data_IF_856034527538
#
_entry.id   IF_856034527538
#
_cell.length_a   1.000
_cell.length_b   1.000
_cell.length_c   1.000
_cell.angle_alpha   90.00
_cell.angle_beta   90.00
_cell.angle_gamma   90.00
#
_symmetry.space_group_name_H-M   'P 1'
#
loop_
_entity.id
_entity.type
_entity.pdbx_description
1 polymer ?
#
# COMPACT_ATOMS: atom_id res chain seq x y z
N UNK A 1 21.79 -11.27 6.38
CA UNK A 1 21.72 -9.87 5.86
C UNK A 1 20.57 -9.98 4.77
N UNK A 2 19.46 -9.64 5.42
CA UNK A 2 18.07 -9.30 4.15
C UNK A 2 18.36 -8.09 2.97
N UNK A 3 18.43 -9.16 1.79
CA UNK A 3 18.92 -8.49 0.04
C UNK A 3 16.90 -7.44 0.64
N UNK A 4 17.91 -6.42 0.28
CA UNK A 4 16.53 -4.93 0.21
C UNK A 4 15.93 -5.54 -1.29
N UNK A 5 14.59 -6.08 -1.36
CA UNK A 5 13.95 -6.01 -2.68
C UNK A 5 13.87 -4.57 -2.64
N UNK A 6 14.56 -4.29 -4.23
CA UNK A 6 14.05 -2.89 -4.80
C UNK A 6 13.12 -3.09 -5.90
N UNK A 7 11.62 -2.97 -5.61
CA UNK A 7 10.65 -2.97 -6.18
C UNK A 7 10.57 -1.60 -6.78
N UNK A 8 10.16 -1.50 -8.10
CA UNK A 8 10.06 -0.41 -9.04
C UNK A 8 8.78 0.92 -8.83
N UNK A 9 8.43 1.55 -8.93
CA UNK A 9 7.34 2.06 -9.16
C UNK A 9 6.56 2.22 -10.30
N UNK A 10 5.51 1.70 -10.16
CA UNK A 10 4.16 1.60 -10.86
C UNK A 10 4.00 3.02 -11.32
N UNK A 11 3.95 4.22 -10.94
CA UNK A 11 3.61 5.26 -10.80
C UNK A 11 4.00 5.88 -10.65
N UNK A 12 4.21 7.35 -10.64
CA UNK A 12 5.16 8.28 -10.63
C UNK A 12 3.95 9.38 -10.19
N UNK A 13 3.31 10.44 -9.14
CA UNK A 13 2.91 11.74 -8.95
C UNK A 13 3.38 12.71 -8.59
N UNK A 14 2.99 14.17 -8.65
CA UNK A 14 3.18 15.16 -7.61
C UNK A 14 2.53 15.13 -6.68
N UNK A 15 3.12 16.47 -6.12
CA UNK A 15 2.56 16.94 -4.61
C UNK A 15 1.31 17.48 -4.96
N UNK A 16 0.69 17.24 -4.00
CA UNK A 16 -0.83 17.95 -4.19
C UNK A 16 -2.12 16.99 -5.65
N UNK A 17 -1.41 16.13 -6.06
CA UNK A 17 -2.54 15.45 -7.02
C UNK A 17 -3.19 14.53 -6.36
N UNK A 18 -4.37 13.91 -7.53
CA UNK A 18 -5.15 12.99 -6.46
C UNK A 18 -4.91 11.53 -7.22
N UNK A 19 -4.96 10.59 -6.51
CA UNK A 19 -4.45 9.79 -7.12
C UNK A 19 -5.80 8.57 -6.68
N UNK A 20 -5.94 7.52 -7.61
CA UNK A 20 -6.93 6.31 -7.56
C UNK A 20 -6.11 5.30 -7.23
N UNK A 21 -6.22 4.40 -6.13
CA UNK A 21 -5.66 3.04 -5.84
C UNK A 21 -6.82 2.33 -6.67
N UNK A 22 -7.15 1.28 -7.49
CA UNK A 22 -7.92 -0.16 -7.56
C UNK A 22 -6.94 -1.26 -6.35
N UNK A 23 -8.15 -1.27 -5.34
CA UNK A 23 -7.44 -2.71 -4.50
C UNK A 23 -8.33 -3.72 -4.09
N UNK A 24 -7.73 -4.85 -4.64
CA UNK A 24 -8.05 -6.05 -3.59
C UNK A 24 -8.52 -5.92 -2.36
N UNK A 25 -9.37 -6.88 -1.71
CA UNK A 25 -9.87 -7.48 -0.31
C UNK A 25 -8.23 -7.71 0.42
N UNK A 26 -8.37 -7.98 1.83
CA UNK A 26 -7.40 -8.16 2.61
C UNK A 26 -6.78 -10.02 2.54
N UNK A 27 -8.38 -10.55 1.75
CA UNK A 27 -7.11 -12.06 1.53
C UNK A 27 -7.65 -12.41 0.16
N UNK A 28 -6.96 -11.27 -0.42
CA UNK A 28 -6.62 -11.30 -2.36
C UNK A 28 -7.85 -11.74 -3.33
N UNK A 29 -8.88 -11.44 -2.56
CA UNK A 29 -9.94 -11.99 -3.83
C UNK A 29 -10.23 -13.42 -3.42
N UNK A 30 -9.78 -14.02 -2.50
CA UNK A 30 -9.56 -16.24 -2.21
C UNK A 30 -11.16 -15.75 -1.59
N UNK A 31 -11.67 -15.53 -1.02
CA UNK A 31 -13.59 -15.71 -0.82
C UNK A 31 -14.05 -14.88 -1.42
N UNK A 32 -15.10 -16.12 -2.54
CA UNK A 32 -15.26 -16.00 -3.54
C UNK A 32 -17.20 -16.57 -2.71
N UNK A 33 -17.04 -17.68 -1.89
CA UNK A 33 -18.51 -17.75 -1.19
C UNK A 33 -18.67 -17.84 -0.23
N UNK A 34 -19.47 -18.51 0.55
CA UNK A 34 -19.75 -18.19 2.14
C UNK A 34 -19.66 -20.31 1.76
N UNK A 35 -18.79 -20.76 1.43
CA UNK A 35 -18.68 -22.11 1.00
C UNK A 35 -17.07 -22.03 1.10
N UNK A 36 -16.42 -21.39 0.98
CA UNK A 36 -15.05 -20.84 1.33
C UNK A 36 -14.34 -21.21 2.59
N UNK A 37 -13.87 -22.22 2.70
CA UNK A 37 -13.33 -22.91 4.17
C UNK A 37 -11.77 -21.73 4.72
N UNK A 38 -11.88 -21.39 5.84
CA UNK A 38 -11.11 -20.33 6.27
C UNK A 38 -9.31 -21.14 6.23
N UNK A 39 -9.43 -22.45 6.23
CA UNK A 39 -8.27 -23.30 5.79
C UNK A 39 -7.88 -23.43 4.29
N UNK A 40 -8.54 -22.95 3.54
CA UNK A 40 -8.15 -22.94 2.12
C UNK A 40 -7.33 -21.79 1.85
N UNK A 41 -7.44 -20.52 2.60
CA UNK A 41 -7.09 -19.47 2.36
C UNK A 41 -5.62 -19.24 2.60
N UNK A 42 -4.56 -19.31 1.16
CA UNK A 42 -2.95 -19.06 1.11
C UNK A 42 -3.49 -17.53 2.24
N UNK A 43 -2.58 -17.41 3.32
CA UNK A 43 -1.88 -16.92 4.34
C UNK A 43 -0.54 -15.89 3.51
N UNK A 44 -0.22 -16.47 2.39
CA UNK A 44 1.02 -16.22 2.11
C UNK A 44 1.34 -14.96 1.70
N UNK A 45 -0.12 -14.85 0.69
CA UNK A 45 -0.56 -13.67 -0.09
C UNK A 45 -1.70 -12.71 0.67
N UNK A 46 -1.82 -12.77 1.50
CA UNK A 46 -2.84 -12.10 2.37
C UNK A 46 -2.66 -10.30 2.21
N UNK A 47 -3.33 -9.15 2.41
CA UNK A 47 -2.87 -8.31 2.83
C UNK A 47 -2.08 -7.52 1.29
N UNK A 48 -2.61 -8.25 -0.08
CA UNK A 48 -1.78 -7.42 -1.00
C UNK A 48 -1.71 -6.21 -0.78
N UNK A 49 -0.81 -5.38 -1.57
CA UNK A 49 -1.06 -3.85 -1.73
C UNK A 49 -0.79 -3.14 -2.98
N UNK A 50 -1.51 -2.66 -3.34
CA UNK A 50 -1.37 -2.11 -5.11
C UNK A 50 -0.35 -0.83 -4.78
N UNK A 51 0.44 -0.49 -5.58
CA UNK A 51 1.98 0.26 -5.45
C UNK A 51 2.98 -0.73 -5.85
N UNK A 52 4.42 0.28 -5.72
CA UNK A 52 4.27 1.30 -4.95
C UNK A 52 4.44 2.16 -5.99
N UNK A 53 3.93 3.38 -5.00
CA UNK A 53 3.56 4.68 -5.96
C UNK A 53 4.72 5.53 -5.38
N UNK A 54 5.58 6.54 -6.50
CA UNK A 54 6.83 7.39 -6.27
C UNK A 54 6.19 8.60 -6.29
N UNK A 55 6.79 9.21 -4.98
CA UNK A 55 6.12 11.02 -5.03
C UNK A 55 7.72 11.68 -5.67
N UNK A 56 7.14 12.63 -6.49
CA UNK A 56 7.99 13.36 -6.90
C UNK A 56 8.58 14.24 -5.76
N UNK A 57 10.08 15.07 -5.12
CA UNK A 57 10.62 15.57 -4.13
C UNK A 57 9.64 15.33 -2.66
N UNK A 58 9.52 13.98 -2.59
CA UNK A 58 9.56 13.90 -1.18
C UNK A 58 10.69 12.92 -0.67
N UNK A 59 10.77 13.55 0.34
CA UNK A 59 12.36 13.41 1.56
C UNK A 59 11.77 12.44 2.94
N UNK A 60 12.73 11.55 2.96
CA UNK A 60 12.86 11.10 4.53
C UNK A 60 12.09 11.44 5.45
N UNK A 61 11.16 12.27 6.18
CA UNK A 61 10.53 12.74 7.30
C UNK A 61 9.08 13.24 6.54
N UNK A 62 8.73 13.93 5.23
CA UNK A 62 7.74 14.55 5.26
C UNK A 62 6.27 13.97 5.57
N UNK A 63 6.61 12.67 5.72
CA UNK A 63 5.31 12.10 6.65
C UNK A 63 6.34 11.90 7.72
N UNK A 64 5.77 11.75 9.33
CA UNK A 64 5.81 11.32 10.17
C UNK A 64 4.88 10.70 10.57
N UNK A 65 4.14 9.71 11.21
CA UNK A 65 3.76 8.95 12.00
C UNK A 65 3.69 7.94 12.79
N UNK A 66 5.14 8.43 13.35
CA UNK A 66 5.69 7.70 14.30
C UNK A 66 7.05 7.08 14.57
N UNK A 67 8.17 7.44 15.02
CA UNK A 67 9.43 7.19 15.56
C UNK A 67 10.26 6.26 14.54
N UNK A 68 11.19 5.93 13.79
CA UNK A 68 12.56 5.48 13.15
C UNK A 68 13.19 6.10 12.22
N UNK A 69 14.88 5.84 12.59
CA UNK A 69 15.70 6.95 11.78
C UNK A 69 16.20 6.54 10.64
N UNK A 70 15.18 5.72 10.16
CA UNK A 70 15.51 4.88 8.36
C UNK A 70 13.98 4.56 7.95
N UNK A 71 13.30 5.35 7.26
CA UNK A 71 11.90 5.02 6.48
C UNK A 71 12.08 5.61 4.81
N UNK A 72 13.01 4.97 4.23
CA UNK A 72 13.09 5.13 2.72
C UNK A 72 12.02 4.88 2.31
N UNK A 73 11.32 5.36 1.38
CA UNK A 73 10.74 5.25 0.62
C UNK A 73 9.01 4.10 0.42
N UNK A 74 8.16 4.18 1.58
CA UNK A 74 7.11 3.13 2.17
C UNK A 74 5.94 3.78 2.46
N UNK A 75 5.04 4.18 1.81
CA UNK A 75 3.67 4.77 2.26
C UNK A 75 3.05 3.53 2.50
N UNK A 76 3.52 2.41 3.35
CA UNK A 76 2.63 1.09 3.80
C UNK A 76 1.90 1.67 5.02
N UNK A 77 2.11 2.54 5.46
CA UNK A 77 0.93 2.54 6.48
C UNK A 77 -0.14 3.54 6.55
N UNK A 78 -0.84 3.69 5.18
CA UNK A 78 -2.00 4.40 5.09
C UNK A 78 -3.02 3.88 4.64
N UNK A 79 -2.88 2.55 4.48
CA UNK A 79 -3.71 0.23 3.62
C UNK A 79 -3.58 -0.28 4.77
N UNK A 80 -3.39 -0.24 5.52
CA UNK A 80 -3.56 -1.21 6.69
C UNK A 80 -5.11 -1.17 7.36
N UNK A 81 -5.69 0.13 7.09
CA UNK A 81 -6.83 0.37 8.10
C UNK A 81 -8.54 0.22 7.04
N UNK A 82 -7.79 -0.02 5.57
CA UNK A 82 -8.99 0.22 4.67
C UNK A 82 -8.86 -1.22 3.73
N UNK A 83 -9.31 -1.93 4.83
CA UNK A 83 -9.20 -3.04 4.17
C UNK A 83 -10.36 -3.99 3.70
N UNK A 84 -11.23 -3.13 3.30
CA UNK A 84 -12.60 -3.65 2.68
C UNK A 84 -13.13 -2.57 0.98
N UNK A 85 -12.75 -1.84 0.84
CA UNK A 85 -13.15 -0.67 0.20
C UNK A 85 -11.72 -1.19 -1.28
N UNK A 86 -12.71 -1.32 -2.39
CA UNK A 86 -12.04 -1.68 -4.08
C UNK A 86 -11.52 -0.03 -4.55
N UNK A 87 -11.54 0.97 -4.15
CA UNK A 87 -11.25 2.11 -4.66
C UNK A 87 -10.78 3.22 -3.39
N UNK A 88 -9.37 2.95 -3.35
CA UNK A 88 -9.01 4.23 -2.05
C UNK A 88 -8.39 5.45 -3.24
N UNK A 89 -8.85 6.65 -2.48
CA UNK A 89 -8.62 8.16 -3.77
C UNK A 89 -7.45 8.72 -2.25
N UNK A 90 -6.61 8.92 -2.81
CA UNK A 90 -5.67 9.24 -2.02
C UNK A 90 -5.31 11.05 -2.46
N UNK A 91 -5.31 12.21 -1.86
CA UNK A 91 -5.22 13.37 -2.39
C UNK A 91 -3.17 13.30 -1.27
N UNK A 92 -2.49 13.35 -2.52
CA UNK A 92 -1.01 13.77 -2.31
C UNK A 92 -0.83 14.82 -1.27
N UNK A 93 -0.58 14.56 -0.26
CA UNK A 93 -0.05 15.95 0.60
C UNK A 93 0.75 16.97 0.06
N UNK A 94 0.19 18.45 -0.04
CA UNK A 94 1.00 18.99 -0.33
C UNK A 94 2.78 19.22 0.70
N UNK A 95 3.57 19.43 0.37
CA UNK A 95 4.88 19.46 1.04
C UNK A 95 5.08 20.99 1.63
#
# INVERSE_FOLDING_TARGET
MSEIIDIQPVMTALSGESVIFETVDCYNEQITSNATLFCDIKKEVNNPATGPLYIEGAEPGDISDGTGPNTSRRFEKVLKEFLLFRHVCFSVPKS
#
